data_IF_984057943968
#
_entry.id   IF_984057943968
#
_cell.length_a   1.000
_cell.length_b   1.000
_cell.length_c   1.000
_cell.angle_alpha   90.00
_cell.angle_beta   90.00
_cell.angle_gamma   90.00
#
_symmetry.space_group_name_H-M   'P 1'
#
loop_
_entity.id
_entity.type
_entity.pdbx_description
1 polymer ?
#
# COMPACT_ATOMS: atom_id res chain seq x y z
N UNK A 1 60.82 21.30 -19.48
CA UNK A 1 59.34 21.98 -19.03
C UNK A 1 59.74 22.26 -17.49
N UNK A 2 59.54 23.49 -17.66
CA UNK A 2 59.62 24.36 -16.10
C UNK A 2 58.46 23.75 -14.86
N UNK A 3 59.54 23.81 -13.56
CA UNK A 3 58.57 23.14 -12.32
C UNK A 3 57.07 23.78 -12.09
N UNK A 4 57.15 25.13 -13.13
CA UNK A 4 55.26 25.92 -12.61
C UNK A 4 54.65 24.86 -13.47
N UNK A 5 55.02 24.42 -14.47
CA UNK A 5 54.13 23.85 -15.98
C UNK A 5 53.67 22.64 -15.02
N UNK A 6 54.45 22.20 -14.09
CA UNK A 6 53.95 20.50 -14.17
C UNK A 6 53.43 20.85 -13.07
N UNK A 7 53.34 21.96 -12.22
CA UNK A 7 52.61 22.14 -11.29
C UNK A 7 51.08 23.03 -11.39
N UNK A 8 51.16 23.20 -12.39
CA UNK A 8 49.52 23.83 -12.99
C UNK A 8 48.60 22.84 -13.67
N UNK A 9 49.59 21.22 -14.20
CA UNK A 9 48.76 20.35 -15.10
C UNK A 9 48.61 19.64 -14.00
N UNK A 10 48.89 19.50 -12.62
CA UNK A 10 48.80 18.76 -11.65
C UNK A 10 47.74 18.98 -11.28
N UNK A 11 47.77 20.44 -10.81
CA UNK A 11 46.14 20.85 -10.09
C UNK A 11 45.20 21.00 -10.57
N UNK A 12 45.10 21.32 -12.48
CA UNK A 12 44.59 20.81 -13.28
C UNK A 12 43.67 19.46 -12.95
N UNK A 13 44.66 18.50 -13.05
CA UNK A 13 44.25 17.26 -13.39
C UNK A 13 43.55 16.65 -12.22
N UNK A 14 43.78 17.45 -10.68
CA UNK A 14 43.39 17.05 -9.54
C UNK A 14 41.66 18.12 -9.60
N UNK A 15 41.39 18.85 -9.79
CA UNK A 15 40.55 20.01 -10.12
C UNK A 15 39.31 18.94 -11.04
N UNK A 16 40.22 19.15 -12.30
CA UNK A 16 39.12 17.66 -13.12
C UNK A 16 38.39 16.32 -12.27
N UNK A 17 39.31 15.73 -11.63
CA UNK A 17 38.86 14.62 -11.00
C UNK A 17 38.13 14.47 -9.63
N UNK A 18 38.24 16.16 -9.45
CA UNK A 18 37.54 16.42 -8.20
C UNK A 18 36.27 16.78 -8.51
N UNK A 19 36.19 17.16 -9.55
CA UNK A 19 34.17 17.75 -10.50
C UNK A 19 33.97 16.37 -10.87
N UNK A 20 34.43 15.73 -11.57
CA UNK A 20 34.76 14.54 -12.29
C UNK A 20 33.32 13.36 -11.18
N UNK A 21 34.22 13.15 -10.03
CA UNK A 21 33.81 12.69 -8.76
C UNK A 21 32.50 13.16 -7.77
N UNK A 22 32.79 14.48 -7.84
CA UNK A 22 31.32 14.92 -7.58
C UNK A 22 30.19 14.73 -8.42
N UNK A 23 30.58 15.03 -9.82
CA UNK A 23 29.00 14.97 -10.83
C UNK A 23 28.88 13.66 -11.01
N UNK A 24 29.70 12.52 -11.11
CA UNK A 24 29.27 11.30 -11.10
C UNK A 24 28.22 10.69 -9.56
N UNK A 25 28.49 11.17 -8.49
CA UNK A 25 28.37 11.05 -7.27
C UNK A 25 27.09 11.61 -7.37
N UNK A 26 26.48 12.89 -7.37
CA UNK A 26 25.92 13.50 -7.44
C UNK A 26 24.36 12.97 -8.61
N UNK A 27 25.13 12.95 -9.66
CA UNK A 27 23.93 12.24 -10.50
C UNK A 27 23.84 10.79 -10.58
N UNK A 28 24.29 9.85 -9.76
CA UNK A 28 24.12 8.70 -9.21
C UNK A 28 22.75 8.61 -8.36
N UNK A 29 23.46 9.55 -7.12
CA UNK A 29 22.39 9.64 -6.33
C UNK A 29 20.58 10.83 -7.01
N UNK A 30 21.06 11.38 -8.13
CA UNK A 30 19.71 11.85 -8.89
C UNK A 30 19.33 10.72 -9.36
N UNK A 31 19.96 9.84 -10.65
CA UNK A 31 19.30 8.42 -10.87
C UNK A 31 18.91 7.87 -9.81
N UNK A 32 19.09 7.37 -8.84
CA UNK A 32 18.77 6.67 -7.73
C UNK A 32 17.42 7.18 -7.34
N UNK A 33 17.38 8.47 -6.71
CA UNK A 33 15.78 9.12 -6.75
C UNK A 33 14.74 8.82 -7.75
N UNK A 34 15.82 9.35 -9.18
CA UNK A 34 14.39 9.44 -10.20
C UNK A 34 13.95 8.03 -10.02
N UNK A 35 14.44 7.08 -10.33
CA UNK A 35 14.27 5.95 -10.07
C UNK A 35 13.52 5.30 -8.44
N UNK A 36 13.43 6.28 -7.56
CA UNK A 36 12.85 5.44 -6.46
C UNK A 36 10.99 5.67 -6.47
N UNK A 37 10.97 4.05 -6.80
CA UNK A 37 9.03 3.77 -6.44
C UNK A 37 9.56 3.45 -5.15
N UNK A 38 8.48 4.31 -3.99
CA UNK A 38 8.61 3.37 -2.84
C UNK A 38 7.37 2.27 -2.71
N UNK A 39 8.91 1.36 -2.60
CA UNK A 39 8.28 -0.05 -2.51
C UNK A 39 6.98 0.03 -1.22
N UNK A 40 6.43 0.79 -0.38
CA UNK A 40 5.71 0.88 0.60
C UNK A 40 4.98 2.27 1.32
N UNK A 41 5.41 3.51 0.71
CA UNK A 41 4.83 4.65 0.72
C UNK A 41 3.40 4.81 0.41
N UNK A 42 3.02 5.23 1.42
CA UNK A 42 1.05 5.29 1.16
C UNK A 42 0.98 6.76 1.20
N UNK A 43 0.12 6.68 0.43
CA UNK A 43 -0.10 8.08 -0.52
C UNK A 43 -1.22 8.74 0.51
N UNK A 44 -1.72 10.46 0.32
CA UNK A 44 -2.46 10.52 1.18
C UNK A 44 -3.93 10.19 0.21
N UNK A 45 -5.06 10.15 0.88
CA UNK A 45 -6.51 9.93 0.15
C UNK A 45 -6.38 10.95 -1.35
N UNK A 46 -7.29 10.30 -2.10
CA UNK A 46 -7.31 10.80 -3.91
C UNK A 46 -5.90 10.59 -4.55
N UNK A 47 -4.71 10.25 -4.13
CA UNK A 47 -3.81 10.55 -4.91
C UNK A 47 -4.17 9.33 -5.93
N UNK A 48 -3.90 9.87 -7.29
CA UNK A 48 -3.51 9.51 -8.52
C UNK A 48 -2.81 8.33 -8.31
N UNK A 49 -2.85 7.64 -8.97
CA UNK A 49 -1.37 6.27 -9.36
C UNK A 49 -0.21 6.71 -9.97
N UNK A 50 0.58 6.01 -9.20
CA UNK A 50 1.91 6.75 -8.59
C UNK A 50 3.05 7.38 -9.77
N UNK A 51 2.59 6.81 -10.86
CA UNK A 51 3.54 7.63 -11.87
C UNK A 51 2.25 8.92 -11.97
N UNK A 52 1.40 9.35 -12.36
CA UNK A 52 0.62 9.90 -12.77
C UNK A 52 0.61 11.38 -11.28
N UNK A 53 0.53 10.61 -10.12
CA UNK A 53 0.89 11.51 -9.16
C UNK A 53 2.15 12.23 -9.11
N UNK A 54 3.27 11.19 -9.31
CA UNK A 54 4.74 11.87 -9.55
C UNK A 54 4.63 12.81 -10.27
N UNK A 55 4.22 12.49 -11.45
CA UNK A 55 3.74 13.66 -12.54
C UNK A 55 3.25 14.76 -11.98
N UNK A 56 2.11 14.88 -11.52
CA UNK A 56 1.36 15.92 -11.04
C UNK A 56 1.65 16.92 -10.15
N UNK A 57 2.31 15.83 -8.76
CA UNK A 57 2.64 16.64 -7.86
C UNK A 57 4.16 17.85 -7.81
N UNK A 58 3.71 19.06 -7.50
CA UNK A 58 4.52 20.21 -7.46
C UNK A 58 5.21 20.23 -6.20
N UNK A 59 5.19 19.23 -5.05
CA UNK A 59 6.01 19.14 -3.94
C UNK A 59 5.92 20.75 -3.25
N UNK A 60 4.51 20.98 -3.39
CA UNK A 60 4.44 22.88 -2.47
C UNK A 60 4.21 22.52 -1.23
N UNK A 61 3.52 21.50 -0.35
CA UNK A 61 3.06 20.95 0.97
C UNK A 61 2.18 20.89 1.29
N UNK A 62 1.39 21.78 1.16
CA UNK A 62 -0.28 22.01 0.85
C UNK A 62 -1.03 21.06 1.88
N UNK A 63 -0.72 20.13 1.32
CA UNK A 63 -1.70 18.79 1.84
C UNK A 63 -1.19 18.47 3.45
N UNK A 64 0.44 18.37 3.64
CA UNK A 64 0.89 18.21 4.72
C UNK A 64 0.28 19.18 5.84
N UNK A 65 0.61 20.46 5.00
CA UNK A 65 -0.03 21.53 5.92
C UNK A 65 -1.72 21.94 6.63
N UNK A 66 -2.28 21.45 5.36
CA UNK A 66 -3.64 20.83 5.72
C UNK A 66 -4.15 20.13 6.57
N UNK A 67 -3.38 18.83 6.89
CA UNK A 67 -3.87 17.59 7.51
C UNK A 67 -3.88 17.91 8.95
N UNK A 68 -4.62 18.05 9.64
CA UNK A 68 -4.74 18.27 11.09
C UNK A 68 -4.26 17.37 12.30
N UNK A 69 -3.37 16.13 11.78
CA UNK A 69 -3.46 15.29 12.85
C UNK A 69 -1.62 14.79 12.41
N UNK A 70 -1.05 15.84 11.69
CA UNK A 70 0.11 15.24 11.20
C UNK A 70 1.00 14.08 10.77
N UNK A 71 -0.46 13.44 10.47
CA UNK A 71 -0.43 12.01 9.12
C UNK A 71 0.67 12.06 8.37
N UNK A 72 0.83 13.07 7.28
CA UNK A 72 1.65 13.21 6.69
C UNK A 72 2.41 13.80 6.31
N UNK A 73 3.44 13.30 6.10
CA UNK A 73 4.94 14.42 5.72
C UNK A 73 5.73 14.02 4.43
N UNK A 74 6.42 14.79 4.45
CA UNK A 74 7.14 15.46 2.81
C UNK A 74 8.14 14.38 2.94
N UNK A 75 8.44 13.26 2.03
CA UNK A 75 10.26 12.73 1.73
C UNK A 75 11.27 13.61 1.94
N UNK A 76 12.05 12.99 2.54
CA UNK A 76 13.22 13.73 2.83
C UNK A 76 14.90 13.35 1.45
N UNK A 77 15.84 14.20 1.31
CA UNK A 77 16.64 13.35 0.54
C UNK A 77 16.95 12.04 1.53
N UNK A 78 17.34 11.32 0.93
CA UNK A 78 17.64 9.81 0.71
C UNK A 78 16.66 9.12 1.41
N UNK A 79 15.92 9.01 1.66
CA UNK A 79 14.51 8.37 2.27
C UNK A 79 14.09 7.77 1.03
N UNK A 80 13.92 6.38 1.37
CA UNK A 80 13.08 5.21 -0.01
C UNK A 80 12.01 5.38 -0.51
N UNK A 81 11.47 7.29 -0.36
CA UNK A 81 10.30 7.39 -0.94
C UNK A 81 10.93 8.76 -2.09
N UNK A 82 10.08 9.17 -3.26
CA UNK A 82 10.71 10.14 -3.75
C UNK A 82 10.84 11.35 -2.84
N UNK A 83 11.72 12.43 -3.45
CA UNK A 83 12.11 13.58 -2.34
C UNK A 83 10.53 14.35 -2.48
N UNK A 84 10.35 15.36 -1.55
CA UNK A 84 9.37 16.19 -1.82
C UNK A 84 7.86 15.92 -1.96
N UNK A 85 7.73 14.33 -2.20
CA UNK A 85 6.03 13.91 -2.17
C UNK A 85 5.88 13.61 -1.23
N UNK A 86 4.31 13.77 -0.47
CA UNK A 86 3.87 13.48 0.67
C UNK A 86 3.84 11.96 0.95
N UNK A 87 3.80 11.41 1.89
CA UNK A 87 3.64 10.22 2.28
C UNK A 87 2.98 9.72 3.73
N UNK A 88 2.51 8.59 4.08
CA UNK A 88 2.40 8.49 5.71
C UNK A 88 2.92 7.27 5.89
N UNK A 89 2.94 7.00 7.33
CA UNK A 89 3.41 5.55 7.75
C UNK A 89 2.09 5.25 9.12
N UNK A 90 1.90 4.45 8.32
CA UNK A 90 0.33 3.78 9.03
C UNK A 90 0.52 3.28 10.49
N UNK A 91 1.86 2.84 10.44
CA UNK A 91 2.34 2.16 11.82
C UNK A 91 2.36 3.69 13.09
N UNK A 92 3.01 4.43 12.30
CA UNK A 92 3.02 5.89 12.99
C UNK A 92 2.36 6.64 13.60
N UNK A 93 1.62 7.39 12.86
CA UNK A 93 0.30 7.77 12.44
C UNK A 93 -0.12 7.75 11.30
N UNK A 94 -1.60 7.33 11.83
CA UNK A 94 -2.64 6.86 10.46
C UNK A 94 -3.30 7.96 9.93
N UNK A 95 -3.90 7.54 9.09
CA UNK A 95 -5.24 8.57 8.67
C UNK A 95 -6.21 8.64 9.23
N UNK A 96 -6.61 9.57 9.75
CA UNK A 96 -8.02 9.64 10.54
C UNK A 96 -9.18 9.84 9.44
N UNK A 97 -9.20 9.64 8.23
CA UNK A 97 -10.30 9.44 7.82
C UNK A 97 -11.33 10.94 8.01
N UNK A 98 -10.84 11.53 7.58
CA UNK A 98 -11.57 12.94 7.96
C UNK A 98 -12.58 13.36 6.70
N UNK A 99 -14.13 13.42 7.33
CA UNK A 99 -14.82 13.60 5.81
C UNK A 99 -14.71 14.80 5.20
N UNK A 100 -14.31 16.00 5.51
CA UNK A 100 -14.18 17.13 4.47
C UNK A 100 -13.00 17.02 3.85
N UNK A 101 -11.90 15.58 3.58
CA UNK A 101 -10.65 15.76 3.06
C UNK A 101 -9.97 17.03 2.83
N UNK A 102 -9.05 17.67 3.90
CA UNK A 102 -8.64 18.64 3.35
C UNK A 102 -7.41 19.07 2.86
N UNK A 103 -7.17 17.55 3.23
CA UNK A 103 -5.47 17.52 2.02
C UNK A 103 -6.06 17.45 0.77
N UNK A 104 -6.95 17.28 0.56
CA UNK A 104 -7.07 16.66 -1.23
C UNK A 104 -7.44 18.76 -1.67
N UNK A 105 -8.66 19.26 -0.76
CA UNK A 105 -9.27 19.97 -0.70
C UNK A 105 -8.04 21.38 -1.31
N UNK A 106 -6.76 21.36 -0.51
CA UNK A 106 -5.43 22.00 -0.35
C UNK A 106 -4.60 22.32 -1.87
N UNK A 107 -5.12 20.07 -2.38
CA UNK A 107 -4.09 20.07 -3.77
C UNK A 107 -4.19 21.03 -4.91
N UNK A 108 -2.96 22.52 -5.19
CA UNK A 108 -3.59 22.92 -6.28
C UNK A 108 -2.90 22.24 -7.43
N UNK A 109 -2.49 21.38 -7.68
CA UNK A 109 -1.90 20.25 -9.07
C UNK A 109 -3.00 19.64 -9.54
N UNK A 110 -3.84 19.08 -8.60
CA UNK A 110 -4.07 17.72 -8.57
C UNK A 110 -3.59 16.49 -8.55
N UNK A 111 -2.74 16.25 -8.47
CA UNK A 111 -2.15 15.06 -7.74
C UNK A 111 -3.02 14.07 -6.62
N UNK A 112 -3.84 15.10 -6.22
CA UNK A 112 -4.86 14.77 -5.39
C UNK A 112 -6.42 14.51 -6.12
N UNK A 113 -7.18 13.77 -6.26
CA UNK A 113 -7.93 13.83 -7.47
C UNK A 113 -9.15 14.66 -6.06
N UNK A 114 -9.84 16.20 -7.02
CA UNK A 114 -11.00 16.54 -6.71
C UNK A 114 -11.85 16.36 -6.95
N UNK A 115 -12.18 15.09 -7.52
CA UNK A 115 -13.35 14.17 -7.50
C UNK A 115 -13.93 13.80 -6.44
N UNK A 116 -12.70 12.93 -5.54
CA UNK A 116 -13.22 12.44 -4.80
C UNK A 116 -13.55 13.28 -3.78
N UNK A 117 -14.79 12.94 -3.33
CA UNK A 117 -15.87 13.60 -2.26
C UNK A 117 -16.11 12.77 -0.65
N UNK A 118 -16.03 11.47 -1.45
CA UNK A 118 -16.21 10.50 -0.16
C UNK A 118 -15.13 9.71 0.07
N UNK A 119 -14.70 9.96 1.57
CA UNK A 119 -13.00 9.49 2.10
C UNK A 119 -13.38 7.51 2.55
N UNK A 120 -14.52 7.34 2.23
CA UNK A 120 -14.70 5.46 2.39
C UNK A 120 -14.61 5.01 0.69
N UNK A 121 -13.96 5.78 -0.21
CA UNK A 121 -13.82 5.51 -1.61
C UNK A 121 -12.28 5.76 -1.78
N UNK A 122 -11.48 6.20 -0.46
CA UNK A 122 -10.24 6.36 -0.78
C UNK A 122 -9.39 5.33 -0.71
N UNK A 123 -8.69 4.90 -1.94
CA UNK A 123 -7.68 3.83 -2.11
C UNK A 123 -6.08 4.33 -1.58
N UNK A 124 -5.40 4.54 -0.52
CA UNK A 124 -4.25 4.43 0.40
C UNK A 124 -3.45 3.29 0.04
N UNK A 125 -3.68 2.22 -0.15
CA UNK A 125 -3.54 1.01 0.33
C UNK A 125 -4.43 -0.59 0.44
N UNK A 126 -4.01 -1.01 0.85
CA UNK A 126 -4.95 -2.28 1.84
C UNK A 126 -3.82 -2.94 3.02
N UNK A 127 -5.01 -3.11 3.78
CA UNK A 127 -4.62 -3.77 4.78
C UNK A 127 -4.02 -5.40 4.45
N UNK A 128 -3.10 -6.11 4.70
CA UNK A 128 -3.32 -7.28 4.87
C UNK A 128 -2.49 -8.11 6.13
N UNK A 129 -2.72 -8.76 6.52
CA UNK A 129 -2.73 -9.67 7.51
C UNK A 129 -1.04 -10.82 7.18
N UNK A 130 0.09 -10.08 7.38
CA UNK A 130 1.21 -10.97 6.85
C UNK A 130 1.39 -11.75 7.67
N UNK A 131 1.63 -11.38 9.44
CA UNK A 131 2.24 -12.91 10.27
C UNK A 131 1.01 -13.65 10.58
N UNK A 132 0.32 -14.18 10.46
CA UNK A 132 -0.21 -15.62 11.03
C UNK A 132 0.39 -16.17 12.23
N UNK A 133 1.33 -16.26 12.30
CA UNK A 133 1.80 -17.03 13.71
C UNK A 133 2.34 -16.17 14.67
N UNK A 134 2.14 -15.14 14.51
CA UNK A 134 1.99 -14.14 15.75
C UNK A 134 0.83 -13.62 16.06
N UNK A 135 -0.15 -13.42 14.85
CA UNK A 135 -1.54 -13.01 15.37
C UNK A 135 -2.00 -13.59 16.59
N UNK A 136 -2.55 -12.62 17.41
CA UNK A 136 -3.65 -13.37 18.38
C UNK A 136 -4.51 -14.01 18.16
N UNK A 137 -5.42 -13.75 17.16
CA UNK A 137 -6.50 -14.66 17.32
C UNK A 137 -6.21 -16.04 16.32
N UNK A 138 -4.69 -15.99 15.69
CA UNK A 138 -4.53 -17.18 15.14
C UNK A 138 -3.86 -18.14 15.97
N UNK A 139 -3.63 -17.82 17.07
CA UNK A 139 -3.06 -18.58 17.92
C UNK A 139 -3.90 -18.30 19.23
N UNK A 140 -4.77 -18.07 18.84
CA UNK A 140 -6.44 -18.76 19.33
C UNK A 140 -7.22 -17.99 20.91
N UNK A 141 -6.12 -16.51 21.05
CA UNK A 141 -6.56 -15.71 21.59
C UNK A 141 -7.53 -14.94 21.03
N UNK A 142 -8.32 -14.57 21.95
CA UNK A 142 -9.54 -13.44 21.55
C UNK A 142 -8.84 -11.95 21.44
N UNK A 143 -9.03 -11.07 20.35
CA UNK A 143 -8.44 -10.18 20.14
C UNK A 143 -9.60 -9.16 18.80
N UNK A 144 -10.12 -8.55 19.00
CA UNK A 144 -10.87 -7.52 18.07
C UNK A 144 -10.20 -6.11 17.61
N UNK A 145 -9.43 -5.83 18.00
CA UNK A 145 -8.79 -4.65 18.33
C UNK A 145 -8.86 -4.03 16.74
N UNK A 146 -8.06 -4.70 15.87
CA UNK A 146 -7.95 -4.05 14.45
C UNK A 146 -9.36 -4.56 13.40
N UNK A 147 -10.26 -5.05 14.13
CA UNK A 147 -11.93 -5.00 13.26
C UNK A 147 -12.65 -4.04 14.40
N UNK A 148 -12.53 -3.70 15.21
CA UNK A 148 -13.33 -2.47 16.21
C UNK A 148 -12.71 -1.19 15.85
N UNK A 149 -11.25 -1.20 15.88
CA UNK A 149 -10.81 0.08 15.04
C UNK A 149 -11.05 0.73 13.62
N UNK A 150 -11.34 -0.05 13.09
CA UNK A 150 -11.78 -0.09 11.34
C UNK A 150 -13.25 0.96 11.16
N UNK A 151 -12.49 1.90 10.89
CA UNK A 151 -13.80 2.83 10.04
C UNK A 151 -15.27 1.88 9.44
N UNK A 152 -14.39 1.51 8.44
CA UNK A 152 -15.91 0.50 7.47
C UNK A 152 -15.71 -0.79 8.14
N UNK A 153 -16.04 -0.70 9.80
CA UNK A 153 -16.20 -2.25 10.39
C UNK A 153 -17.14 -3.25 9.34
N UNK A 154 -17.01 -4.53 9.36
CA UNK A 154 -18.21 -5.51 8.51
C UNK A 154 -17.87 -5.75 7.01
N UNK A 155 -17.57 -4.39 6.34
CA UNK A 155 -17.05 -3.98 5.02
C UNK A 155 -15.62 -4.33 4.76
N UNK A 156 -14.80 -3.56 5.35
CA UNK A 156 -13.36 -3.94 5.43
C UNK A 156 -12.84 -5.07 5.96
N UNK A 157 -13.03 -5.36 7.04
CA UNK A 157 -12.65 -6.04 8.24
C UNK A 157 -13.85 -7.16 8.60
N UNK A 158 -13.59 -8.04 8.44
CA UNK A 158 -14.69 -8.84 8.84
C UNK A 158 -14.18 -10.23 10.12
N UNK A 159 -14.75 -10.45 10.80
CA UNK A 159 -14.05 -11.52 11.76
C UNK A 159 -14.63 -13.57 11.62
N UNK A 160 -14.41 -13.64 11.25
CA UNK A 160 -14.54 -15.27 10.40
C UNK A 160 -14.32 -16.31 11.66
N UNK A 161 -15.34 -16.97 11.67
CA UNK A 161 -15.22 -17.32 12.83
C UNK A 161 -14.44 -19.39 12.54
N UNK A 162 -13.28 -19.58 12.92
CA UNK A 162 -13.14 -20.82 12.53
C UNK A 162 -12.91 -21.69 13.86
N UNK A 163 -13.14 -23.09 13.54
CA UNK A 163 -12.74 -23.83 14.73
C UNK A 163 -11.52 -24.06 15.07
N UNK A 164 -11.46 -23.74 16.78
CA UNK A 164 -9.81 -23.93 16.99
C UNK A 164 -9.12 -25.59 16.80
N UNK A 165 -8.64 -25.81 16.42
CA UNK A 165 -7.87 -27.28 16.46
C UNK A 165 -7.42 -27.70 17.24
N UNK A 166 -6.79 -27.01 18.32
CA UNK A 166 -6.07 -27.49 19.71
C UNK A 166 -7.04 -27.65 20.84
N UNK A 167 -8.38 -26.47 20.86
CA UNK A 167 -8.89 -27.03 22.09
C UNK A 167 -10.55 -27.75 21.65
N UNK A 168 -10.96 -27.65 19.98
CA UNK A 168 -12.08 -28.34 19.46
C UNK A 168 -13.55 -27.34 19.97
N UNK A 169 -13.18 -26.65 20.89
CA UNK A 169 -14.20 -26.02 21.76
C UNK A 169 -14.59 -24.49 21.57
N UNK A 170 -13.50 -23.79 21.76
CA UNK A 170 -13.56 -22.40 21.25
C UNK A 170 -13.51 -21.98 19.30
N UNK A 171 -14.22 -20.64 19.02
CA UNK A 171 -14.08 -20.56 17.89
C UNK A 171 -12.84 -19.82 18.08
N UNK A 172 -12.03 -19.22 17.23
CA UNK A 172 -11.27 -18.58 16.57
C UNK A 172 -11.85 -17.49 15.68
N UNK A 173 -11.30 -15.94 16.01
CA UNK A 173 -12.01 -14.71 15.40
C UNK A 173 -10.63 -14.66 14.37
N UNK A 174 -11.02 -15.08 12.64
CA UNK A 174 -9.80 -14.90 12.45
C UNK A 174 -10.29 -13.62 11.68
N UNK A 175 -9.42 -12.28 11.75
CA UNK A 175 -9.54 -11.02 11.33
C UNK A 175 -9.36 -11.16 9.28
N UNK A 176 -10.26 -11.21 8.54
CA UNK A 176 -10.09 -11.25 7.71
C UNK A 176 -10.71 -9.95 6.68
N UNK A 177 -9.29 -9.05 5.92
CA UNK A 177 -9.29 -7.94 5.25
C UNK A 177 -10.09 -8.16 3.52
N UNK A 178 -11.22 -7.36 3.74
CA UNK A 178 -11.91 -6.93 1.99
C UNK A 178 -11.35 -6.28 1.10
N UNK A 179 -10.51 -6.34 0.16
CA UNK A 179 -9.69 -5.16 0.03
C UNK A 179 -10.38 -4.34 -1.11
N UNK A 180 -11.56 -4.77 -1.29
CA UNK A 180 -12.21 -3.84 -1.93
C UNK A 180 -12.89 -2.58 -1.56
N UNK A 181 -12.98 -3.00 -0.31
CA UNK A 181 -14.03 -1.92 0.96
C UNK A 181 -12.65 -1.51 1.63
N UNK A 182 -11.76 -1.71 1.66
CA UNK A 182 -10.34 -1.38 2.41
C UNK A 182 -9.75 -0.39 1.82
N UNK A 183 -9.86 0.91 2.30
CA UNK A 183 -8.84 2.63 2.35
C UNK A 183 -7.62 2.45 2.46
N UNK A 184 -7.06 1.54 3.16
CA UNK A 184 -5.93 1.98 3.33
C UNK A 184 -5.41 2.67 4.37
N UNK A 185 -6.47 3.22 5.29
CA UNK A 185 -5.98 4.48 6.34
C UNK A 185 -4.74 4.32 7.37
N UNK A 186 -4.46 2.75 7.73
CA UNK A 186 -3.35 2.16 8.04
C UNK A 186 -4.23 2.33 9.94
N UNK A 187 -5.19 2.85 10.52
CA UNK A 187 -5.89 2.31 11.80
C UNK A 187 -5.77 1.03 12.08
N UNK A 188 -5.70 0.00 11.69
CA UNK A 188 -5.56 -1.47 12.08
C UNK A 188 -4.18 -1.61 12.03
N UNK A 189 -3.64 -1.33 11.86
CA UNK A 189 -1.87 -1.41 11.95
C UNK A 189 -1.16 -0.93 12.97
N UNK A 190 -1.66 0.54 13.24
CA UNK A 190 -1.21 1.37 14.39
C UNK A 190 -1.88 0.83 15.34
N UNK A 191 -3.00 0.39 15.42
CA UNK A 191 -3.85 -0.12 16.98
C UNK A 191 -3.59 -1.23 17.37
N UNK A 192 -2.31 -2.15 16.34
CA UNK A 192 -2.07 -3.58 16.54
C UNK A 192 -1.24 -3.68 18.06
N UNK A 193 -2.17 -4.43 18.68
CA UNK A 193 -1.32 -4.58 20.22
C UNK A 193 0.16 -5.17 20.11
N UNK A 194 0.42 -5.92 18.81
CA UNK A 194 1.75 -6.09 18.65
C UNK A 194 2.90 -5.44 18.93
N UNK A 195 4.06 -5.53 19.47
CA UNK A 195 5.35 -4.69 19.33
C UNK A 195 5.34 -4.53 17.74
N UNK A 196 5.66 -5.44 16.94
CA UNK A 196 5.74 -5.19 15.70
C UNK A 196 4.22 -5.88 14.83
N UNK A 197 3.45 -5.23 14.03
CA UNK A 197 2.15 -5.32 13.80
C UNK A 197 2.34 -6.59 12.99
N UNK A 198 1.53 -7.51 12.77
CA UNK A 198 1.11 -8.55 12.23
C UNK A 198 -0.29 -8.42 10.84
N UNK A 199 -0.73 -7.60 11.20
CA UNK A 199 -1.87 -6.40 9.98
C UNK A 199 -1.03 -5.21 9.03
N UNK A 200 -0.04 -5.03 7.77
CA UNK A 200 0.16 -3.97 7.50
C UNK A 200 -0.60 -3.38 6.48
N UNK A 201 -0.48 -2.36 6.80
CA UNK A 201 -0.81 -1.88 5.46
C UNK A 201 -0.19 -1.39 4.43
N UNK A 202 -0.06 -1.80 2.94
CA UNK A 202 0.70 -2.15 1.82
C UNK A 202 0.52 -1.13 0.87
N UNK A 203 0.53 -0.56 -0.09
CA UNK A 203 0.39 -0.04 -1.24
C UNK A 203 -0.30 -1.29 -2.15
N UNK A 204 -1.56 -0.89 -2.76
CA UNK A 204 -2.72 -1.80 -3.66
C UNK A 204 -1.90 -2.83 -4.31
N UNK A 205 -0.87 -1.92 -5.37
CA UNK A 205 0.24 -2.62 -5.99
C UNK A 205 0.57 -4.43 -5.84
N UNK A 206 0.93 -4.06 -4.24
CA UNK A 206 1.66 -4.69 -3.73
C UNK A 206 0.33 -6.33 -2.86
N UNK A 207 -0.08 -4.92 -2.39
CA UNK A 207 -1.74 -6.42 -1.86
C UNK A 207 -2.40 -6.98 -2.66
N UNK A 208 -2.62 -6.83 -4.07
CA UNK A 208 -3.87 -7.03 -4.74
C UNK A 208 -2.78 -8.34 -6.05
N UNK A 209 -3.31 -9.18 -6.33
CA UNK A 209 -2.45 -9.98 -7.38
C UNK A 209 -3.93 -9.54 -8.35
N UNK A 210 -3.55 -10.16 -9.66
CA UNK A 210 -4.24 -9.46 -11.14
C UNK A 210 -4.84 -11.14 -11.92
N UNK A 211 -6.20 -11.44 -12.01
CA UNK A 211 -6.26 -12.83 -12.66
C UNK A 211 -5.84 -12.60 -14.24
N UNK A 212 -5.00 -13.31 -14.46
CA UNK A 212 -4.47 -13.40 -16.12
C UNK A 212 -5.67 -13.22 -16.68
N UNK A 213 -5.77 -12.38 -17.85
CA UNK A 213 -6.88 -11.90 -18.59
C UNK A 213 -7.32 -13.07 -19.75
N UNK A 214 -7.06 -14.08 -19.34
CA UNK A 214 -7.71 -15.45 -20.23
C UNK A 214 -8.03 -16.50 -19.65
N UNK A 215 -8.28 -15.90 -17.99
CA UNK A 215 -9.26 -16.52 -16.83
C UNK A 215 -10.45 -16.25 -16.98
N UNK A 216 -11.62 -16.54 -16.98
CA UNK A 216 -12.82 -16.33 -17.44
C UNK A 216 -13.69 -17.17 -15.93
N UNK A 217 -14.13 -16.25 -15.41
CA UNK A 217 -14.95 -16.80 -13.91
C UNK A 217 -16.68 -17.47 -14.68
N UNK A 218 -16.89 -18.62 -14.65
CA UNK A 218 -17.57 -19.18 -15.45
C UNK A 218 -19.19 -18.35 -15.19
N UNK A 219 -19.00 -18.17 -14.12
CA UNK A 219 -20.56 -18.20 -13.34
C UNK A 219 -20.90 -16.23 -13.80
N UNK A 220 -20.04 -15.52 -13.74
CA UNK A 220 -19.58 -14.10 -14.21
C UNK A 220 -20.45 -13.90 -15.55
N UNK A 221 -19.62 -15.09 -16.95
CA UNK A 221 -20.30 -15.09 -18.15
C UNK A 221 -20.96 -15.55 -18.45
N UNK A 222 -21.66 -16.19 -17.53
CA UNK A 222 -23.14 -16.99 -17.65
C UNK A 222 -24.25 -16.03 -17.11
N UNK A 223 -23.76 -15.14 -16.35
CA UNK A 223 -24.75 -13.80 -16.32
C UNK A 223 -24.71 -13.14 -17.32
N UNK A 224 -23.96 -12.32 -17.99
CA UNK A 224 -23.21 -11.77 -19.12
C UNK A 224 -24.39 -12.30 -20.07
N UNK A 225 -24.20 -13.73 -20.49
CA UNK A 225 -24.58 -14.20 -21.83
C UNK A 225 -25.83 -14.91 -22.01
N UNK A 226 -26.42 -15.15 -19.96
CA UNK A 226 -27.97 -15.08 -19.84
C UNK A 226 -28.00 -16.50 -19.81
N UNK A 227 -26.77 -17.42 -20.47
CA UNK A 227 -26.69 -18.95 -20.41
C UNK A 227 -25.58 -19.49 -20.40
N UNK A 228 -24.91 -20.88 -19.69
CA UNK A 228 -23.94 -21.26 -19.88
C UNK A 228 -22.97 -21.23 -20.84
N UNK A 229 -21.77 -21.12 -20.78
CA UNK A 229 -20.65 -21.06 -22.16
C UNK A 229 -20.09 -21.72 -22.26
N UNK A 230 -19.71 -22.70 -20.90
CA UNK A 230 -19.39 -24.38 -21.20
C UNK A 230 -20.96 -24.91 -21.62
N UNK A 231 -21.05 -25.73 -22.44
CA UNK A 231 -21.99 -26.49 -22.86
C UNK A 231 -22.72 -27.17 -21.59
N UNK A 232 -23.17 -28.58 -21.87
CA UNK A 232 -24.24 -29.05 -20.78
C UNK A 232 -22.81 -29.36 -19.75
N UNK A 233 -22.73 -30.00 -18.67
CA UNK A 233 -22.57 -30.26 -17.39
C UNK A 233 -22.58 -31.67 -17.90
N UNK A 234 -21.69 -32.39 -18.68
CA UNK A 234 -21.47 -34.02 -18.14
C UNK A 234 -21.74 -34.14 -16.70
N UNK A 235 -22.65 -35.54 -16.33
CA UNK A 235 -22.60 -35.50 -15.21
C UNK A 235 -22.36 -36.92 -15.19
N UNK A 236 -21.01 -37.09 -14.53
CA UNK A 236 -20.54 -38.45 -15.00
C UNK A 236 -21.01 -38.86 -13.39
N UNK A 237 -21.40 -40.78 -13.62
CA UNK A 237 -21.63 -41.78 -13.28
C UNK A 237 -21.15 -41.62 -11.75
N UNK A 238 -21.42 -41.16 -10.50
CA UNK A 238 -20.85 -41.39 -9.23
C UNK A 238 -20.77 -42.93 -9.12
N UNK A 239 -19.60 -43.24 -9.06
CA UNK A 239 -18.93 -44.94 -8.85
C UNK A 239 -19.11 -44.96 -7.16
N UNK A 240 -19.93 -45.35 -6.69
CA UNK A 240 -20.86 -45.88 -5.34
C UNK A 240 -19.70 -47.26 -4.87
N UNK A 241 -18.86 -46.98 -3.64
CA UNK A 241 -17.96 -48.02 -3.59
C UNK A 241 -19.10 -49.29 -3.62
N UNK A 242 -18.42 -50.81 -4.23
CA UNK A 242 -19.32 -51.56 -4.47
C UNK A 242 -18.84 -52.09 -3.15
N UNK A 243 -20.40 -52.51 -2.75
CA UNK A 243 -20.91 -53.43 -0.98
C UNK A 243 -21.62 -52.65 -0.28
N UNK A 244 -22.37 -51.52 -0.54
CA UNK A 244 -23.61 -50.84 0.21
C UNK A 244 -24.99 -51.35 -0.45
#
# INVERSE_FOLDING_TARGET
>A
MSRSRRQFLADLAKGACSVGLLGAGLGGVARQQAQAVPAQALRPPAALDEAEFLGACVRCGLCVEACPYDTLKLARLLEPVTTGTPYFEARAVPCEMCDDIPCVVACPSGALDPAMTDIDQARMGVAVLIDHETCLNYLGLRCDVCYRVCPLIDQAITLELVRNPRTGKHAMFLPTVHSDSCTGCGKCEHACVLETAAIKVVPHRLAKGELGHHYRLGWEEKQKAGKSLIGERLTLPTRKPEGL
#
